data_IF_740480266260
#
_entry.id   IF_740480266260
#
_cell.length_a   1.000
_cell.length_b   1.000
_cell.length_c   1.000
_cell.angle_alpha   90.00
_cell.angle_beta   90.00
_cell.angle_gamma   90.00
#
_symmetry.space_group_name_H-M   'P 1'
#
loop_
_entity.id
_entity.type
_entity.pdbx_description
1 polymer ?
#
# COMPACT_ATOMS: atom_id res chain seq x y z
N UNK A 1 11.88 41.76 9.12
CA UNK A 1 11.29 40.84 8.98
C UNK A 1 12.40 39.71 8.70
N UNK A 2 14.06 40.09 8.08
CA UNK A 2 14.85 39.29 7.87
C UNK A 2 15.58 38.93 9.30
N UNK A 3 15.49 40.28 10.54
CA UNK A 3 16.30 40.30 11.63
C UNK A 3 15.41 39.07 12.66
N UNK A 4 14.24 38.36 12.43
CA UNK A 4 13.45 37.63 13.27
C UNK A 4 14.74 36.06 12.94
N UNK A 5 14.09 35.95 11.42
CA UNK A 5 15.27 34.55 11.38
C UNK A 5 16.92 34.33 11.55
N UNK A 6 17.54 35.38 11.92
CA UNK A 6 18.73 35.38 12.63
C UNK A 6 18.47 35.46 13.74
N UNK A 7 17.74 35.33 14.76
CA UNK A 7 17.25 35.68 16.19
C UNK A 7 16.86 34.15 16.65
N UNK A 8 15.90 33.23 15.89
CA UNK A 8 15.45 31.86 15.79
C UNK A 8 16.43 31.04 15.73
N UNK A 9 17.63 31.06 14.56
CA UNK A 9 18.77 30.32 14.24
C UNK A 9 20.22 30.77 15.72
N UNK A 10 19.96 31.99 16.10
CA UNK A 10 21.17 31.99 17.09
C UNK A 10 20.56 31.55 18.81
N UNK A 11 18.92 31.48 18.83
CA UNK A 11 18.46 30.79 19.72
C UNK A 11 18.49 29.22 20.05
N UNK A 12 18.95 28.71 19.10
CA UNK A 12 19.36 26.98 19.11
C UNK A 12 17.69 26.55 19.05
N UNK A 13 16.58 27.37 18.38
CA UNK A 13 15.58 26.89 18.96
C UNK A 13 15.54 25.64 17.96
N UNK A 14 15.22 24.18 18.74
CA UNK A 14 15.38 23.02 17.72
C UNK A 14 13.97 23.03 17.50
N UNK A 15 13.73 23.10 16.00
CA UNK A 15 12.61 23.44 14.81
C UNK A 15 12.34 22.70 14.55
N UNK A 16 13.32 21.32 14.56
CA UNK A 16 12.83 20.18 14.10
C UNK A 16 13.27 18.74 15.43
N UNK A 17 12.44 19.27 16.35
CA UNK A 17 11.92 18.13 17.05
C UNK A 17 10.92 17.64 16.11
N UNK A 18 11.88 16.65 15.43
CA UNK A 18 11.58 15.30 14.46
C UNK A 18 10.41 14.71 16.27
N UNK A 19 8.95 14.03 15.84
CA UNK A 19 9.17 12.56 16.43
C UNK A 19 10.71 11.96 16.80
N UNK A 20 10.76 12.12 17.91
CA UNK A 20 11.85 10.87 18.64
C UNK A 20 12.09 9.31 18.08
N UNK A 21 11.99 9.30 16.31
CA UNK A 21 11.72 8.09 15.75
C UNK A 21 13.04 7.17 16.14
N UNK A 22 13.32 6.44 17.25
CA UNK A 22 14.03 5.71 17.73
C UNK A 22 14.08 4.73 16.65
N UNK A 23 15.34 4.81 15.92
CA UNK A 23 15.81 4.16 14.71
C UNK A 23 16.01 2.69 15.10
N UNK A 24 15.00 1.67 15.43
CA UNK A 24 14.65 0.66 15.54
C UNK A 24 14.08 0.08 14.34
N UNK A 25 14.78 -1.35 14.60
CA UNK A 25 13.98 -2.35 13.45
C UNK A 25 12.56 -2.01 13.09
N UNK A 26 11.66 -1.50 14.38
CA UNK A 26 10.07 -2.04 13.98
C UNK A 26 9.76 -0.27 12.90
N UNK A 27 10.65 0.90 13.74
CA UNK A 27 10.40 2.14 12.68
C UNK A 27 10.75 2.00 11.11
N UNK A 28 11.62 1.02 10.79
CA UNK A 28 12.68 0.68 10.25
C UNK A 28 11.88 0.26 8.97
N UNK A 29 11.16 -0.94 9.79
CA UNK A 29 10.20 -2.17 8.51
C UNK A 29 8.83 -1.06 8.75
N UNK A 30 8.59 -0.18 9.95
CA UNK A 30 7.14 0.38 9.23
C UNK A 30 6.90 1.52 8.11
N UNK A 31 8.54 1.84 8.38
CA UNK A 31 8.65 3.12 7.43
C UNK A 31 8.77 2.47 5.63
N UNK A 32 9.29 1.42 5.72
CA UNK A 32 9.19 0.50 4.50
C UNK A 32 8.17 -0.13 3.89
N UNK A 33 6.79 -0.66 4.86
CA UNK A 33 5.59 -1.08 4.36
C UNK A 33 4.81 0.27 4.01
N UNK A 34 5.27 1.26 4.86
CA UNK A 34 4.16 2.48 4.41
C UNK A 34 4.76 2.72 3.25
N UNK A 35 6.28 3.28 3.20
CA UNK A 35 6.52 3.52 1.95
C UNK A 35 5.88 2.77 0.57
N UNK A 36 5.99 1.81 0.45
CA UNK A 36 5.73 0.46 -0.25
C UNK A 36 4.18 0.66 -0.79
N UNK A 37 3.66 0.59 0.49
CA UNK A 37 1.74 0.73 0.07
C UNK A 37 1.69 1.58 -0.69
N UNK A 38 2.28 3.06 -0.17
CA UNK A 38 2.08 4.55 -0.74
C UNK A 38 2.08 4.47 -2.28
N UNK A 39 3.04 3.77 -2.29
CA UNK A 39 4.21 3.81 -4.16
C UNK A 39 2.76 2.58 -4.85
N UNK A 40 2.17 1.52 -4.28
CA UNK A 40 1.89 0.49 -4.28
C UNK A 40 0.18 1.50 -4.90
N UNK A 41 -0.33 2.21 -4.30
CA UNK A 41 -1.27 3.43 -4.38
C UNK A 41 -1.40 4.20 -5.56
N UNK A 42 -0.45 4.74 -5.61
CA UNK A 42 0.25 5.31 -6.91
C UNK A 42 0.15 4.23 -7.90
N UNK A 43 0.72 3.58 -8.14
CA UNK A 43 0.67 2.30 -9.06
C UNK A 43 -0.95 2.26 -9.86
N UNK A 44 -1.89 1.70 -8.68
CA UNK A 44 -3.08 1.51 -8.65
C UNK A 44 -3.59 2.47 -9.65
N UNK A 45 -3.37 3.78 -9.04
CA UNK A 45 -4.33 4.99 -10.03
C UNK A 45 -3.79 5.35 -11.55
N UNK A 46 -2.98 4.43 -11.79
CA UNK A 46 -2.20 4.56 -13.35
C UNK A 46 -2.69 3.63 -14.18
N UNK A 47 -3.53 2.65 -13.47
CA UNK A 47 -3.86 1.34 -13.93
C UNK A 47 -5.47 1.53 -14.46
N UNK A 48 -5.78 0.58 -15.65
CA UNK A 48 -7.29 0.06 -15.40
C UNK A 48 -7.44 -1.08 -15.24
N UNK A 49 -8.62 -1.29 -14.65
CA UNK A 49 -8.87 -2.76 -13.72
C UNK A 49 -10.19 -3.22 -14.42
N UNK A 50 -10.24 -4.56 -14.59
CA UNK A 50 -11.43 -5.51 -14.48
C UNK A 50 -12.50 -5.63 -13.13
N UNK A 51 -12.78 -6.43 -13.37
CA UNK A 51 -13.84 -7.34 -12.25
C UNK A 51 -13.23 -8.17 -11.52
N UNK A 52 -12.32 -8.83 -12.12
CA UNK A 52 -11.07 -9.81 -12.03
C UNK A 52 -9.97 -9.41 -11.02
N UNK A 53 -9.44 -8.30 -11.90
CA UNK A 53 -8.34 -6.80 -11.11
C UNK A 53 -8.67 -6.51 -9.71
N UNK A 54 -9.93 -6.49 -9.37
CA UNK A 54 -10.52 -5.17 -8.62
C UNK A 54 -10.26 -6.71 -7.03
N UNK A 55 -10.84 -7.70 -7.76
CA UNK A 55 -10.83 -9.27 -6.51
C UNK A 55 -9.56 -9.68 -6.26
N UNK A 56 -8.67 -9.29 -7.43
CA UNK A 56 -6.72 -9.72 -6.78
C UNK A 56 -6.58 -9.09 -6.34
N UNK A 57 -6.83 -7.58 -6.43
CA UNK A 57 -6.37 -6.40 -5.40
C UNK A 57 -7.22 -7.01 -3.85
N UNK A 58 -7.89 -7.11 -3.68
CA UNK A 58 -8.57 -7.75 -2.29
C UNK A 58 -7.69 -8.82 -2.18
N UNK A 59 -7.74 -10.18 -2.51
CA UNK A 59 -6.80 -10.99 -1.65
C UNK A 59 -5.59 -10.36 -1.46
N UNK A 60 -4.88 -9.81 -2.76
CA UNK A 60 -3.54 -9.22 -2.21
C UNK A 60 -2.86 -8.23 -1.05
N UNK A 61 -4.46 -7.43 -0.94
CA UNK A 61 -4.06 -6.62 -0.39
C UNK A 61 -4.48 -7.23 1.13
N UNK A 62 -5.18 -7.97 1.61
CA UNK A 62 -5.50 -9.09 3.00
C UNK A 62 -4.27 -9.92 2.37
N UNK A 63 -3.36 -10.09 2.00
CA UNK A 63 -2.29 -11.00 2.34
C UNK A 63 -1.10 -10.31 2.60
N UNK A 64 -1.03 -8.87 2.37
CA UNK A 64 0.10 -7.90 2.78
C UNK A 64 -0.22 -7.30 4.20
N UNK A 65 -1.44 -7.62 4.29
CA UNK A 65 -2.14 -7.13 5.56
C UNK A 65 -1.25 -8.07 6.66
N UNK A 66 -2.01 -9.29 6.49
CA UNK A 66 -1.45 -10.57 7.68
C UNK A 66 0.04 -10.24 7.00
N UNK A 67 1.04 -10.42 6.10
CA UNK A 67 2.11 -10.13 5.91
C UNK A 67 2.63 -9.26 7.00
N UNK A 68 2.42 -7.53 6.89
CA UNK A 68 2.82 -7.19 7.71
C UNK A 68 2.60 -7.02 9.03
N UNK A 69 1.69 -7.56 9.77
CA UNK A 69 1.49 -8.23 10.91
C UNK A 69 2.58 -9.25 11.67
N UNK A 70 2.83 -9.65 10.56
CA UNK A 70 4.70 -10.80 11.45
C UNK A 70 5.44 -10.27 11.25
N UNK A 71 5.80 -9.09 10.80
CA UNK A 71 6.57 -8.08 10.99
C UNK A 71 6.84 -6.68 12.06
N UNK A 72 5.56 -6.75 11.63
CA UNK A 72 5.64 -4.46 12.68
C UNK A 72 4.90 -5.03 13.91
N UNK A 73 5.40 -4.97 15.02
CA UNK A 73 4.98 -4.80 16.71
C UNK A 73 4.23 -3.93 17.48
N UNK A 74 3.88 -2.92 16.47
CA UNK A 74 3.31 -1.40 16.91
C UNK A 74 1.77 -1.96 16.11
N UNK A 75 1.14 -1.75 16.95
CA UNK A 75 -0.59 -1.77 16.80
C UNK A 75 -1.00 -0.73 15.81
N UNK A 76 -0.24 0.52 16.01
CA UNK A 76 -0.20 1.55 15.14
C UNK A 76 0.14 2.03 13.99
N UNK A 77 1.18 1.22 13.99
CA UNK A 77 2.20 0.75 12.26
C UNK A 77 1.37 -0.41 11.69
N UNK A 78 0.45 -1.23 12.29
CA UNK A 78 0.05 -2.11 11.65
C UNK A 78 -1.36 -1.66 11.12
N UNK A 79 -1.71 -0.59 11.69
CA UNK A 79 -3.37 0.08 11.11
C UNK A 79 -3.22 0.55 10.53
N UNK A 80 -1.75 1.43 10.64
CA UNK A 80 -1.53 2.13 9.33
C UNK A 80 -1.42 1.85 7.78
N UNK A 81 -0.91 0.83 8.05
CA UNK A 81 -0.63 -0.26 7.11
C UNK A 81 -1.95 -0.58 6.43
N UNK A 82 -2.66 -1.29 7.04
CA UNK A 82 -4.14 -2.12 7.03
C UNK A 82 -5.18 -0.79 5.92
N UNK A 83 -4.78 0.57 6.53
CA UNK A 83 -5.11 1.77 5.97
C UNK A 83 -5.51 1.96 4.72
N UNK A 84 -3.69 1.91 4.35
CA UNK A 84 -3.29 2.46 2.87
C UNK A 84 -3.68 0.77 2.26
N UNK A 85 -3.59 -0.20 2.60
CA UNK A 85 -3.84 -1.21 1.81
C UNK A 85 -5.68 -1.14 1.49
N UNK A 86 -6.62 -0.69 2.26
CA UNK A 86 -7.46 -0.38 1.99
C UNK A 86 -7.86 1.03 0.89
N UNK A 87 -7.08 1.64 1.07
CA UNK A 87 -7.02 2.65 -0.06
C UNK A 87 -6.69 2.33 -1.18
N UNK A 88 -5.48 1.37 -1.39
CA UNK A 88 -5.47 0.35 -2.59
C UNK A 88 -6.63 -0.13 -2.90
N UNK A 89 -7.11 -1.22 -2.88
CA UNK A 89 -8.28 -1.47 -3.04
C UNK A 89 -9.43 -0.17 -3.67
N UNK A 90 -9.44 0.40 -2.86
CA UNK A 90 -10.28 1.45 -2.99
C UNK A 90 -10.40 2.24 -4.39
N UNK A 91 -9.04 2.37 -4.33
CA UNK A 91 -8.40 3.08 -5.57
C UNK A 91 -8.64 2.17 -6.99
N UNK A 92 -8.37 0.79 -7.18
CA UNK A 92 -8.77 0.01 -8.05
C UNK A 92 -9.57 -0.29 -8.20
N UNK A 93 -11.15 -0.38 -7.49
CA UNK A 93 -12.48 0.18 -7.64
C UNK A 93 -12.82 1.42 -8.41
N UNK A 94 -12.20 2.30 -8.35
CA UNK A 94 -12.53 3.64 -9.28
C UNK A 94 -11.93 3.66 -10.16
N UNK A 95 -10.84 2.80 -10.45
CA UNK A 95 -10.23 2.48 -11.92
C UNK A 95 -10.33 1.42 -12.70
N UNK A 96 -11.74 0.98 -11.65
CA UNK A 96 -12.14 -0.39 -12.71
C UNK A 96 -13.22 -0.06 -13.81
N UNK A 97 -12.94 -0.63 -15.22
CA UNK A 97 -14.09 -0.25 -15.86
C UNK A 97 -15.75 -0.88 -15.49
N UNK A 98 -15.11 -2.54 -14.77
CA UNK A 98 -16.60 -2.90 -14.20
C UNK A 98 -16.09 -3.27 -12.94
N UNK A 99 -16.77 -3.51 -11.75
CA UNK A 99 -16.21 -4.25 -10.55
C UNK A 99 -17.05 -4.83 -9.83
N UNK A 100 -16.52 -5.90 -9.49
CA UNK A 100 -17.50 -6.80 -8.42
C UNK A 100 -16.60 -7.11 -7.15
N UNK A 101 -17.04 -6.58 -5.90
CA UNK A 101 -16.26 -7.30 -4.71
C UNK A 101 -16.13 -8.47 -4.27
N UNK A 102 -15.41 -9.71 -3.73
CA UNK A 102 -15.59 -11.35 -3.56
C UNK A 102 -16.29 -10.78 -2.14
N UNK A 103 -16.60 -11.44 -1.84
CA UNK A 103 -17.33 -11.99 -0.29
C UNK A 103 -16.36 -11.87 0.66
N UNK A 104 -16.28 -12.08 1.71
CA UNK A 104 -14.35 -11.83 2.89
C UNK A 104 -14.50 -13.18 3.39
N UNK A 105 -15.39 -14.29 3.51
CA UNK A 105 -15.10 -15.70 3.25
C UNK A 105 -13.67 -16.36 2.35
N UNK A 106 -14.35 -15.83 0.90
CA UNK A 106 -13.65 -16.54 -0.18
C UNK A 106 -12.26 -15.89 -0.15
N UNK A 107 -12.22 -14.44 0.28
CA UNK A 107 -10.93 -13.34 0.64
C UNK A 107 -10.29 -14.27 1.56
N UNK A 108 -10.32 -14.50 2.67
CA UNK A 108 -9.67 -15.27 3.65
C UNK A 108 -9.06 -16.58 3.26
N UNK A 109 -10.08 -16.97 2.73
CA UNK A 109 -9.56 -18.28 2.43
C UNK A 109 -8.33 -18.85 1.01
N UNK A 110 -8.55 -17.79 0.35
CA UNK A 110 -7.52 -17.40 -0.80
C UNK A 110 -6.59 -16.97 -0.25
N UNK A 111 -6.43 -16.16 0.68
CA UNK A 111 -5.17 -15.89 1.45
C UNK A 111 -4.39 -16.69 2.36
N UNK A 112 -5.33 -17.80 2.95
CA UNK A 112 -4.60 -18.42 4.18
C UNK A 112 -4.30 -19.31 3.17
N UNK A 113 -5.09 -20.06 2.13
CA UNK A 113 -4.14 -21.06 1.02
C UNK A 113 -2.80 -20.41 0.15
N UNK A 114 -2.83 -18.98 -0.23
CA UNK A 114 -1.20 -18.82 -0.86
C UNK A 114 -0.27 -18.44 0.54
N UNK A 115 -0.63 -18.60 1.94
CA UNK A 115 0.50 -18.39 2.91
C UNK A 115 1.02 -20.04 2.91
N UNK A 116 0.21 -21.05 2.54
CA UNK A 116 0.74 -22.03 2.69
C UNK A 116 1.61 -22.80 1.10
N UNK A 117 1.58 -21.77 0.28
CA UNK A 117 2.34 -22.24 -0.95
C UNK A 117 3.16 -21.42 -1.47
N UNK A 118 4.48 -21.43 -0.87
CA UNK A 118 6.06 -20.85 -1.06
C UNK A 118 5.88 -20.15 -2.12
N UNK A 119 6.01 -18.52 -1.56
CA UNK A 119 6.94 -17.64 -2.15
C UNK A 119 6.32 -17.50 -3.80
N UNK A 120 5.54 -18.19 -4.54
CA UNK A 120 4.96 -17.97 -5.81
C UNK A 120 3.65 -18.41 -6.27
N UNK A 121 3.03 -17.41 -6.14
CA UNK A 121 1.46 -16.80 -6.80
C UNK A 121 2.31 -15.75 -8.42
N UNK A 122 2.45 -16.21 -9.09
CA UNK A 122 2.40 -15.31 -10.54
C UNK A 122 1.45 -14.73 -10.64
N UNK A 123 0.48 -14.85 -9.87
CA UNK A 123 -0.87 -14.16 -9.58
C UNK A 123 -0.47 -12.21 -9.96
N UNK A 124 0.54 -11.66 -9.11
CA UNK A 124 0.63 -10.46 -8.68
C UNK A 124 1.07 -10.32 -10.31
N UNK A 125 1.29 -10.75 -11.43
CA UNK A 125 1.36 -10.18 -12.84
C UNK A 125 -0.12 -10.34 -13.71
N UNK A 126 -0.98 -11.01 -13.18
CA UNK A 126 -2.17 -11.63 -14.15
C UNK A 126 -3.46 -10.88 -14.46
N UNK A 127 -3.41 -9.82 -13.10
CA UNK A 127 -5.07 -9.20 -13.59
C UNK A 127 -5.10 -7.35 -13.59
N UNK A 128 -4.17 -7.48 -14.04
CA UNK A 128 -4.07 -6.16 -15.38
C UNK A 128 -4.61 -5.98 -16.95
N UNK A 129 -6.23 -5.57 -16.43
CA UNK A 129 -6.55 -5.75 -18.25
C UNK A 129 -6.22 -6.09 -18.72
N UNK A 130 -5.52 -6.67 -20.07
CA UNK A 130 -6.03 -6.05 -21.65
C UNK A 130 -5.60 -4.97 -21.98
N UNK A 131 -4.89 -4.15 -22.32
CA UNK A 131 -4.22 -3.08 -23.10
C UNK A 131 -5.33 -3.42 -23.87
N UNK A 132 -6.19 -2.46 -24.58
CA UNK A 132 -6.99 -2.52 -25.84
C UNK A 132 -5.45 -2.23 -26.55
N UNK A 133 -5.08 -2.76 -27.74
CA UNK A 133 -3.87 -1.89 -28.22
C UNK A 133 -4.50 -1.08 -29.23
N UNK A 134 -4.91 -0.02 -28.41
CA UNK A 134 -5.09 1.74 -29.31
C UNK A 134 -4.27 1.74 -30.08
N UNK A 135 -4.43 1.08 -31.14
CA UNK A 135 -4.04 1.63 -32.76
C UNK A 135 -3.14 3.27 -32.87
N UNK A 136 -2.19 3.31 -31.88
CA UNK A 136 -1.68 5.00 -32.63
C UNK A 136 -0.91 4.62 -34.08
N UNK A 137 -2.55 5.33 -34.89
CA UNK A 137 -2.44 5.48 -36.05
C UNK A 137 -1.18 6.86 -36.31
N UNK A 138 -0.48 6.81 -36.51
CA UNK A 138 0.40 8.14 -37.26
C UNK A 138 -0.08 7.70 -39.14
#
# INVERSE_FOLDING_TARGET
>A
MYMDVARLFAKKIHIYHGPDVDFTIDSALSCIFKMACKAYGEYVRMVTFNKTGVQQMQIDAEWLKLTAALYLTSESSVNEVESLLCDVVTNSMERAVEYSLLEERYVYHHTTRSSHKSLCCPSVLVAIVSTKKGTMKM
#
